data_IF_009928712674
#
_entry.id   IF_009928712674
#
_cell.length_a   1.000
_cell.length_b   1.000
_cell.length_c   1.000
_cell.angle_alpha   90.00
_cell.angle_beta   90.00
_cell.angle_gamma   90.00
#
_symmetry.space_group_name_H-M   'P 1'
#
loop_
_entity.id
_entity.type
_entity.pdbx_description
1 polymer ?
#
# COMPACT_ATOMS: atom_id res chain seq x y z
N UNK A 1 48.56 60.35 13.80
CA UNK A 1 46.90 59.74 13.79
C UNK A 1 46.92 60.53 12.52
N UNK A 2 46.64 59.75 11.03
CA UNK A 2 45.93 59.97 9.99
C UNK A 2 44.97 58.99 9.91
N UNK A 3 43.94 60.03 9.88
CA UNK A 3 42.34 59.08 9.59
C UNK A 3 42.87 58.61 7.77
N UNK A 4 42.23 57.27 7.57
CA UNK A 4 42.22 57.12 6.40
C UNK A 4 40.93 56.38 5.96
N UNK A 5 40.37 57.89 4.57
CA UNK A 5 39.30 57.74 4.49
C UNK A 5 39.36 57.05 2.85
N UNK A 6 39.22 55.72 3.32
CA UNK A 6 37.99 54.85 2.07
C UNK A 6 36.97 55.39 1.53
N UNK A 7 36.94 56.10 0.51
CA UNK A 7 35.62 56.51 -0.09
C UNK A 7 35.39 55.22 -0.57
N UNK A 8 34.05 54.75 -0.47
CA UNK A 8 32.92 53.77 -0.76
C UNK A 8 32.11 54.08 -2.14
N UNK A 9 32.58 53.98 -3.52
CA UNK A 9 32.42 54.13 -4.67
C UNK A 9 30.92 53.61 -4.35
N UNK A 10 29.77 54.01 -4.24
CA UNK A 10 28.26 53.83 -4.57
C UNK A 10 28.27 53.93 -5.77
N UNK A 11 27.97 52.49 -6.15
CA UNK A 11 27.41 53.10 -7.78
C UNK A 11 26.41 53.52 -8.39
N UNK A 12 26.42 54.11 -9.37
CA UNK A 12 24.92 54.65 -9.90
C UNK A 12 23.86 53.78 -9.39
N UNK A 13 23.06 53.72 -8.82
CA UNK A 13 21.76 52.86 -8.50
C UNK A 13 20.95 53.12 -10.31
N UNK A 14 21.28 52.44 -10.98
CA UNK A 14 19.79 52.39 -12.57
C UNK A 14 18.45 51.64 -11.68
N UNK A 15 17.80 53.00 -11.82
CA UNK A 15 16.52 52.38 -11.43
C UNK A 15 15.39 51.62 -12.42
N UNK A 16 14.56 51.12 -12.31
CA UNK A 16 13.98 50.22 -12.98
C UNK A 16 13.30 51.02 -14.10
N UNK A 17 13.74 50.60 -15.33
CA UNK A 17 12.73 50.10 -16.68
C UNK A 17 11.32 49.92 -16.51
N UNK A 18 10.79 50.41 -17.07
CA UNK A 18 8.69 50.01 -16.90
C UNK A 18 9.18 48.70 -17.95
N UNK A 19 9.91 48.51 -18.82
CA UNK A 19 9.47 47.61 -19.91
C UNK A 19 10.41 46.14 -19.24
N UNK A 20 11.49 46.37 -18.09
CA UNK A 20 12.05 45.27 -17.36
C UNK A 20 10.81 44.62 -16.46
N UNK A 21 10.07 45.60 -15.30
CA UNK A 21 9.11 45.24 -15.16
C UNK A 21 7.59 44.12 -16.04
N UNK A 22 7.55 44.89 -17.00
CA UNK A 22 6.50 43.94 -17.96
C UNK A 22 7.40 42.40 -18.36
N UNK A 23 8.57 42.60 -18.66
CA UNK A 23 9.00 41.70 -19.36
C UNK A 23 9.30 40.61 -17.90
N UNK A 24 9.69 40.79 -16.75
CA UNK A 24 9.53 40.23 -15.50
C UNK A 24 8.53 39.23 -14.71
N UNK A 25 6.86 40.48 -15.09
CA UNK A 25 5.69 40.00 -15.01
C UNK A 25 5.56 38.70 -15.82
N UNK A 26 5.55 38.95 -17.62
CA UNK A 26 5.23 38.39 -17.76
C UNK A 26 6.27 36.28 -17.46
N UNK A 27 7.50 36.43 -17.57
CA UNK A 27 7.71 35.58 -17.04
C UNK A 27 7.53 34.83 -15.92
N UNK A 28 7.52 35.46 -14.52
CA UNK A 28 6.62 35.05 -13.69
C UNK A 28 5.62 34.39 -13.71
N UNK A 29 4.47 34.77 -14.78
CA UNK A 29 2.90 34.40 -15.13
C UNK A 29 3.27 33.30 -15.51
N UNK A 30 4.22 32.76 -16.70
CA UNK A 30 4.45 31.55 -17.25
C UNK A 30 5.17 31.10 -16.27
N UNK A 31 6.04 31.06 -15.82
CA UNK A 31 6.85 30.10 -14.44
C UNK A 31 5.89 29.87 -13.49
N UNK A 32 4.56 30.44 -12.90
CA UNK A 32 3.13 29.86 -12.09
C UNK A 32 2.47 29.08 -12.66
N UNK A 33 1.86 29.24 -13.43
CA UNK A 33 1.37 28.83 -13.86
C UNK A 33 2.26 27.11 -14.90
N UNK A 34 3.83 26.59 -14.87
CA UNK A 34 4.08 25.51 -15.25
C UNK A 34 3.67 25.01 -13.57
N UNK A 35 4.32 25.38 -12.49
CA UNK A 35 4.07 25.15 -10.85
C UNK A 35 3.06 24.58 -10.95
N UNK A 36 1.82 25.73 -11.17
CA UNK A 36 0.61 25.02 -11.09
C UNK A 36 -0.11 23.59 -11.51
N UNK A 37 0.26 22.98 -12.48
CA UNK A 37 0.21 22.24 -13.04
C UNK A 37 0.90 20.86 -12.43
N UNK A 38 2.02 21.34 -12.46
CA UNK A 38 3.12 20.08 -12.07
C UNK A 38 2.61 20.02 -10.21
N UNK A 39 1.71 21.12 -9.48
CA UNK A 39 1.65 20.58 -8.10
C UNK A 39 0.26 19.46 -8.13
N UNK A 40 -0.35 19.99 -8.73
CA UNK A 40 -1.77 18.56 -9.18
C UNK A 40 -0.88 17.37 -9.21
N UNK A 41 -0.03 16.97 -9.97
CA UNK A 41 0.67 15.92 -10.49
C UNK A 41 1.38 15.27 -9.40
N UNK A 42 1.93 16.33 -8.25
CA UNK A 42 2.63 15.77 -7.11
C UNK A 42 1.89 15.25 -6.20
N UNK A 43 0.45 15.72 -5.94
CA UNK A 43 -0.41 15.27 -5.32
C UNK A 43 -0.84 14.14 -5.43
N UNK A 44 -1.47 13.90 -6.64
CA UNK A 44 -2.25 12.20 -7.22
C UNK A 44 -0.97 11.55 -6.87
N UNK A 45 0.74 11.84 -6.96
CA UNK A 45 1.93 10.74 -6.90
C UNK A 45 1.67 10.43 -5.36
N UNK A 46 1.87 11.53 -4.98
CA UNK A 46 2.24 11.25 -3.38
C UNK A 46 1.10 10.12 -2.89
N UNK A 47 -0.12 10.63 -2.89
CA UNK A 47 -1.20 9.53 -2.84
C UNK A 47 -1.32 8.27 -3.08
N UNK A 48 -0.84 7.97 -4.38
CA UNK A 48 -0.42 6.67 -5.17
C UNK A 48 0.81 6.29 -4.08
N UNK A 49 1.75 6.81 -4.47
CA UNK A 49 2.87 5.91 -3.17
C UNK A 49 2.34 5.77 -1.74
N UNK A 50 1.52 6.43 -1.28
CA UNK A 50 1.01 6.09 0.15
C UNK A 50 0.49 5.17 0.32
N UNK A 51 -1.18 4.70 -0.88
CA UNK A 51 -1.22 3.99 -0.91
C UNK A 51 -0.54 2.26 -0.99
N UNK A 52 0.79 2.74 -2.36
CA UNK A 52 1.53 1.65 -2.22
C UNK A 52 1.98 1.09 -1.11
N UNK A 53 2.84 1.94 -0.55
CA UNK A 53 3.46 2.11 1.13
C UNK A 53 2.44 1.08 2.07
N UNK A 54 1.60 1.79 2.24
CA UNK A 54 0.43 0.81 2.98
C UNK A 54 0.15 -0.61 2.46
N UNK A 55 -0.01 -0.74 1.53
CA UNK A 55 -0.35 -2.15 0.95
C UNK A 55 0.76 -3.31 1.47
N UNK A 56 2.54 -2.67 0.99
CA UNK A 56 3.53 -3.05 1.03
C UNK A 56 3.49 -3.61 2.80
N UNK A 57 3.42 -2.18 3.95
CA UNK A 57 3.43 -2.62 4.82
C UNK A 57 2.73 -3.35 5.56
N UNK A 58 1.25 -3.67 4.93
CA UNK A 58 0.18 -4.38 5.66
C UNK A 58 0.92 -6.43 4.87
N UNK A 59 1.09 -6.15 4.16
CA UNK A 59 2.23 -7.43 3.47
C UNK A 59 2.70 -7.96 4.12
N UNK A 60 3.49 -6.91 4.57
CA UNK A 60 5.00 -7.73 5.63
C UNK A 60 4.48 -7.83 6.57
N UNK A 61 3.42 -7.24 7.52
CA UNK A 61 3.31 -7.32 8.66
C UNK A 61 2.24 -9.32 8.80
N UNK A 62 1.63 -9.34 7.47
CA UNK A 62 0.53 -10.58 7.70
C UNK A 62 1.84 -11.79 7.35
N UNK A 63 2.76 -11.67 6.77
CA UNK A 63 3.81 -12.74 6.41
C UNK A 63 4.55 -12.18 7.46
N UNK A 64 5.16 -11.58 8.44
CA UNK A 64 5.84 -11.43 9.57
C UNK A 64 5.40 -12.29 11.00
N UNK A 65 3.82 -12.11 10.81
CA UNK A 65 3.06 -12.80 12.26
C UNK A 65 2.58 -14.15 11.45
N UNK A 66 3.00 -14.71 9.99
CA UNK A 66 2.60 -16.30 9.67
C UNK A 66 4.15 -16.77 10.46
N UNK A 67 5.03 -16.07 10.53
CA UNK A 67 6.65 -16.91 10.39
C UNK A 67 6.51 -16.92 12.06
N UNK A 68 6.02 -16.41 12.78
CA UNK A 68 6.21 -16.29 14.14
C UNK A 68 4.59 -17.14 15.01
N UNK A 69 3.67 -17.60 14.18
CA UNK A 69 2.58 -17.85 14.69
C UNK A 69 2.22 -19.56 14.39
N UNK A 70 3.68 -19.78 13.05
CA UNK A 70 3.59 -21.04 12.16
C UNK A 70 2.71 -22.07 12.81
N UNK A 71 3.13 -22.60 13.75
CA UNK A 71 2.90 -23.97 14.68
C UNK A 71 0.80 -23.79 14.88
N UNK A 72 0.54 -22.79 14.95
CA UNK A 72 -0.75 -22.08 15.32
C UNK A 72 -1.72 -22.37 13.95
N UNK A 73 -0.95 -21.68 13.19
CA UNK A 73 -2.05 -21.49 11.29
C UNK A 73 -1.56 -22.83 10.79
N UNK A 74 -0.78 -23.60 11.15
CA UNK A 74 -0.36 -24.97 10.65
C UNK A 74 -1.47 -26.01 11.59
N UNK A 75 -1.89 -26.34 12.84
CA UNK A 75 -2.38 -26.74 13.77
C UNK A 75 -3.65 -26.40 13.44
N UNK A 76 -4.30 -25.09 12.98
CA UNK A 76 -5.56 -25.08 12.69
C UNK A 76 -6.12 -24.83 11.26
N UNK A 77 -5.55 -24.91 10.46
CA UNK A 77 -5.75 -25.03 8.73
C UNK A 77 -5.41 -25.79 7.98
N UNK A 78 -4.40 -26.50 8.24
CA UNK A 78 -3.42 -27.96 7.42
C UNK A 78 -3.64 -29.04 8.03
N UNK A 79 -4.54 -28.94 8.90
CA UNK A 79 -4.92 -30.70 9.48
C UNK A 79 -6.17 -31.57 8.55
N UNK A 80 -6.75 -30.81 7.88
CA UNK A 80 -7.33 -31.69 6.45
C UNK A 80 -6.20 -32.15 5.19
N UNK A 81 -6.04 -33.48 5.44
CA UNK A 81 -5.00 -34.36 4.78
C UNK A 81 -4.95 -34.08 3.07
N UNK A 82 -5.18 -32.56 2.78
CA UNK A 82 -4.87 -32.91 1.04
C UNK A 82 -5.09 -30.83 0.83
N UNK A 83 -5.10 -30.09 1.77
CA UNK A 83 -6.48 -29.30 2.02
C UNK A 83 -5.10 -27.78 1.54
N UNK A 84 -5.33 -27.11 0.24
CA UNK A 84 -4.83 -25.62 0.20
C UNK A 84 -5.84 -25.07 0.87
N UNK A 85 -5.30 -23.77 1.58
CA UNK A 85 -6.30 -22.83 2.41
C UNK A 85 -6.51 -21.74 1.85
N UNK A 86 -7.52 -21.10 1.40
CA UNK A 86 -7.78 -19.92 1.23
C UNK A 86 -8.40 -18.99 1.97
N UNK A 87 -7.73 -17.84 2.57
CA UNK A 87 -8.69 -16.64 3.44
C UNK A 87 -8.61 -15.84 2.59
N UNK A 88 -9.70 -14.90 2.50
CA UNK A 88 -9.94 -13.47 2.10
C UNK A 88 -10.60 -12.32 2.90
N UNK A 89 -9.70 -11.49 3.03
CA UNK A 89 -9.98 -10.20 3.91
C UNK A 89 -10.40 -9.04 3.20
N UNK A 90 -11.00 -8.86 3.89
CA UNK A 90 -11.53 -7.17 3.00
C UNK A 90 -11.78 -5.75 4.04
N UNK A 91 -12.04 -5.07 3.56
CA UNK A 91 -12.08 -3.63 4.37
C UNK A 91 -13.07 -3.71 4.35
N UNK A 92 -14.49 -4.10 3.45
CA UNK A 92 -15.66 -3.41 4.25
C UNK A 92 -16.89 -4.11 5.01
N UNK A 93 -16.24 -5.98 5.42
CA UNK A 93 -17.52 -6.19 6.49
C UNK A 93 -16.53 -7.07 7.29
N UNK A 94 -16.80 -7.36 8.72
CA UNK A 94 -16.55 -8.13 9.36
C UNK A 94 -16.40 -9.64 9.14
N UNK A 95 -16.47 -10.36 8.19
CA UNK A 95 -16.86 -11.60 8.16
C UNK A 95 -15.95 -12.01 7.37
N UNK A 96 -14.34 -12.29 8.00
CA UNK A 96 -13.47 -13.66 7.67
C UNK A 96 -13.99 -14.72 8.12
N UNK A 97 -14.51 -15.37 7.59
CA UNK A 97 -14.84 -17.30 7.73
C UNK A 97 -14.31 -17.60 8.68
N UNK A 98 -13.65 -17.27 9.86
CA UNK A 98 -12.88 -17.48 10.71
C UNK A 98 -13.43 -18.95 11.16
N UNK A 99 -11.97 -20.12 11.41
CA UNK A 99 -12.71 -21.41 11.78
C UNK A 99 -13.44 -21.34 12.97
N UNK A 100 -14.45 -21.32 13.28
CA UNK A 100 -15.21 -21.37 14.76
C UNK A 100 -14.77 -22.78 15.55
N UNK A 101 -14.24 -22.37 16.68
CA UNK A 101 -13.68 -22.97 17.80
C UNK A 101 -15.20 -23.66 18.32
N UNK A 102 -14.77 -25.14 17.89
CA UNK A 102 -16.08 -25.99 18.24
C UNK A 102 -15.22 -27.06 18.92
N UNK A 103 -15.84 -27.59 19.61
CA UNK A 103 -15.53 -28.71 21.19
C UNK A 103 -14.35 -29.34 20.42
N UNK A 104 -13.96 -29.74 19.62
CA UNK A 104 -13.28 -30.81 18.75
C UNK A 104 -11.85 -30.24 18.54
N UNK A 105 -11.97 -28.86 18.47
CA UNK A 105 -10.30 -28.21 17.87
C UNK A 105 -9.93 -27.40 18.72
N UNK A 106 -8.48 -27.51 18.62
CA UNK A 106 -7.50 -26.96 19.99
C UNK A 106 -7.76 -25.49 19.84
N UNK A 107 -8.72 -24.67 20.57
CA UNK A 107 -9.03 -23.52 20.24
C UNK A 107 -7.78 -22.22 20.79
N UNK A 108 -6.88 -22.73 21.54
CA UNK A 108 -5.99 -21.75 21.94
C UNK A 108 -5.00 -21.49 20.90
N UNK A 109 -5.23 -22.06 19.60
CA UNK A 109 -4.87 -21.85 18.45
C UNK A 109 -5.67 -21.07 17.53
N UNK A 110 -7.34 -21.41 17.34
CA UNK A 110 -7.99 -20.75 16.68
C UNK A 110 -8.36 -18.96 16.88
N UNK A 111 -7.73 -18.71 18.33
CA UNK A 111 -8.19 -17.53 19.44
C UNK A 111 -7.19 -16.68 19.03
N UNK A 112 -6.00 -17.59 18.72
CA UNK A 112 -4.81 -16.45 17.96
C UNK A 112 -4.83 -16.05 16.34
N UNK A 113 -5.57 -17.00 15.84
CA UNK A 113 -5.80 -16.49 14.14
C UNK A 113 -6.97 -15.51 13.95
N UNK A 114 -7.66 -15.79 14.88
CA UNK A 114 -8.99 -15.42 14.87
C UNK A 114 -8.56 -13.91 15.47
N UNK A 115 -7.85 -13.43 16.30
CA UNK A 115 -7.05 -11.96 16.55
C UNK A 115 -6.74 -11.43 15.72
N UNK A 116 -5.27 -12.47 14.83
CA UNK A 116 -4.47 -11.76 14.20
C UNK A 116 -5.23 -11.48 12.78
N UNK A 117 -6.41 -12.01 12.40
CA UNK A 117 -7.21 -12.16 10.99
C UNK A 117 -7.90 -10.25 11.57
N UNK A 118 -8.75 -10.41 12.52
CA UNK A 118 -9.20 -9.11 12.76
C UNK A 118 -8.66 -8.07 13.11
N UNK A 119 -7.27 -8.20 13.55
CA UNK A 119 -6.22 -7.08 13.38
C UNK A 119 -5.80 -6.57 12.32
N UNK A 120 -5.30 -7.79 11.18
CA UNK A 120 -5.65 -7.27 9.62
C UNK A 120 -6.65 -6.85 9.40
N UNK A 121 -7.65 -6.79 9.78
CA UNK A 121 -9.23 -6.60 8.86
C UNK A 121 -8.78 -4.90 9.63
N UNK A 122 -8.79 -4.76 10.55
CA UNK A 122 -9.10 -3.35 11.25
C UNK A 122 -8.24 -2.32 10.37
N UNK A 123 -6.74 -2.96 10.60
CA UNK A 123 -5.62 -2.47 9.86
C UNK A 123 -6.14 -1.83 8.49
N UNK A 124 -6.34 -2.95 7.54
CA UNK A 124 -7.07 -2.62 6.32
C UNK A 124 -8.36 -1.77 6.13
N UNK A 125 -8.71 -1.93 6.82
CA UNK A 125 -10.25 -0.70 6.92
C UNK A 125 -9.59 0.69 7.24
N UNK A 126 -8.72 0.71 7.87
CA UNK A 126 -8.15 2.06 8.56
C UNK A 126 -7.34 2.80 7.39
N UNK A 127 -6.39 2.23 6.60
CA UNK A 127 -5.05 1.98 5.67
C UNK A 127 -6.01 2.22 4.46
N UNK A 128 -7.03 1.95 4.25
CA UNK A 128 -8.12 2.01 2.74
C UNK A 128 -9.61 2.70 3.00
N UNK A 129 -9.90 3.52 3.67
CA UNK A 129 -10.85 4.33 4.00
C UNK A 129 -11.84 4.53 3.41
N UNK A 130 -11.40 4.96 1.79
CA UNK A 130 -12.49 5.49 1.22
C UNK A 130 -12.15 4.56 -0.13
N UNK A 131 -11.70 3.24 -0.47
CA UNK A 131 -11.42 2.48 -1.73
C UNK A 131 -11.43 1.43 -0.87
N UNK A 132 -12.04 0.24 -1.94
CA UNK A 132 -12.31 -0.91 -1.70
C UNK A 132 -10.96 -1.92 -1.75
N UNK A 133 -10.06 -2.27 -0.50
CA UNK A 133 -9.27 -3.07 -0.33
C UNK A 133 -9.34 -4.59 0.00
N UNK A 134 -8.68 -5.62 -0.59
CA UNK A 134 -8.40 -6.81 0.19
C UNK A 134 -7.16 -7.92 0.10
N UNK A 135 -7.49 -8.70 0.67
CA UNK A 135 -6.32 -9.56 0.73
C UNK A 135 -6.44 -11.15 0.62
N UNK A 136 -5.72 -11.77 0.11
CA UNK A 136 -5.65 -13.19 0.05
C UNK A 136 -4.92 -13.64 -0.02
N UNK A 137 -4.74 -14.57 1.35
CA UNK A 137 -3.44 -15.16 1.71
C UNK A 137 -4.02 -17.20 1.18
N UNK A 138 -3.28 -17.47 0.31
CA UNK A 138 -3.28 -19.21 0.00
C UNK A 138 -2.32 -20.05 0.77
N UNK A 139 -2.73 -20.58 1.52
CA UNK A 139 -1.37 -21.77 2.12
C UNK A 139 -1.78 -23.04 1.68
N UNK A 140 -0.41 -23.61 0.85
CA UNK A 140 -0.29 -24.93 -0.32
C UNK A 140 0.55 -25.71 0.78
N UNK A 141 0.59 -27.05 1.32
CA UNK A 141 1.10 -27.85 1.40
C UNK A 141 1.18 -28.72 0.70
N UNK A 142 2.40 -28.84 0.38
CA UNK A 142 2.98 -30.21 -0.43
C UNK A 142 3.12 -31.43 -0.11
N UNK A 143 2.66 -32.30 -0.40
CA UNK A 143 2.54 -33.91 0.32
C UNK A 143 4.45 -34.50 0.22
N UNK A 144 4.92 -34.37 -0.96
CA UNK A 144 5.86 -34.82 -1.33
C UNK A 144 7.38 -33.90 -0.46
N UNK A 145 7.06 -33.07 0.03
CA UNK A 145 8.01 -31.76 0.74
C UNK A 145 7.40 -31.56 2.25
N UNK A 146 8.20 -31.42 3.29
CA UNK A 146 7.60 -30.90 4.89
C UNK A 146 7.50 -28.89 4.27
N UNK A 147 7.25 -28.83 3.42
CA UNK A 147 7.77 -27.32 2.85
C UNK A 147 6.00 -26.47 2.90
N UNK A 148 5.71 -25.21 3.14
CA UNK A 148 4.08 -24.89 2.78
C UNK A 148 4.67 -23.56 1.83
N UNK A 149 4.42 -23.74 1.13
CA UNK A 149 4.23 -22.53 0.30
C UNK A 149 3.03 -21.44 0.25
N UNK A 150 3.19 -20.03 1.13
CA UNK A 150 2.30 -19.03 1.28
C UNK A 150 2.51 -18.15 -0.07
N UNK A 151 1.41 -18.25 -0.30
CA UNK A 151 1.15 -16.55 -1.46
C UNK A 151 0.15 -15.76 -0.86
N UNK A 152 0.67 -14.74 -0.59
CA UNK A 152 -0.30 -13.00 -0.19
C UNK A 152 -0.18 -12.11 -1.72
N UNK A 153 -1.50 -11.82 -1.45
CA UNK A 153 -1.72 -11.23 -3.06
C UNK A 153 -2.52 -10.09 -1.94
N UNK A 154 -2.08 -8.85 -2.08
CA UNK A 154 -2.93 -7.56 -1.06
C UNK A 154 -3.26 -6.79 -2.84
N UNK A 155 -4.80 -6.34 -2.91
CA UNK A 155 -5.60 -5.73 -3.85
C UNK A 155 -5.63 -4.40 -3.53
N UNK A 156 -5.96 -3.52 -3.98
CA UNK A 156 -6.88 -2.00 -4.20
C UNK A 156 -7.52 -1.79 -5.34
N UNK A 157 -8.37 -0.78 -4.85
CA UNK A 157 -8.46 0.19 -6.11
C UNK A 157 -8.46 1.73 -6.39
N UNK A 158 -7.81 2.06 -7.45
CA UNK A 158 -7.29 3.57 -7.28
C UNK A 158 -8.76 3.98 -7.71
N UNK A 159 -8.78 5.13 -6.80
CA UNK A 159 -9.89 6.38 -6.81
C UNK A 159 -9.70 7.13 -8.08
N UNK A 160 -11.04 7.02 -9.16
CA UNK A 160 -10.56 7.67 -10.50
C UNK A 160 -9.77 7.27 -11.17
N UNK A 161 -9.74 5.69 -11.23
CA UNK A 161 -8.96 4.87 -11.98
C UNK A 161 -9.81 5.42 -13.72
N UNK A 162 -9.55 5.14 -14.67
CA UNK A 162 -9.30 4.82 -15.99
C UNK A 162 -10.33 3.55 -16.31
N UNK A 163 -11.13 3.55 -16.98
CA UNK A 163 -11.54 1.74 -16.92
C UNK A 163 -10.79 0.96 -17.39
N UNK A 164 -9.59 1.71 -18.73
CA UNK A 164 -9.37 0.98 -19.50
C UNK A 164 -7.54 0.30 -19.10
N UNK A 165 -7.25 0.36 -17.63
CA UNK A 165 -6.54 0.05 -16.88
C UNK A 165 -6.69 -1.20 -16.27
N UNK A 166 -6.80 -2.45 -17.65
CA UNK A 166 -6.99 -3.83 -17.24
C UNK A 166 -5.82 -4.72 -16.93
N UNK A 167 -4.99 -4.09 -15.53
CA UNK A 167 -3.82 -5.06 -14.95
C UNK A 167 -4.34 -6.45 -14.80
N UNK A 168 -2.92 -6.91 -15.75
CA UNK A 168 -3.59 -8.64 -15.61
C UNK A 168 -3.25 -9.49 -14.29
N UNK A 169 -4.22 -10.31 -13.88
CA UNK A 169 -4.49 -10.57 -12.38
C UNK A 169 -3.20 -11.40 -11.79
N UNK A 170 -2.66 -11.13 -11.30
CA UNK A 170 -1.37 -11.99 -11.09
C UNK A 170 -1.77 -13.43 -10.04
N UNK A 171 -2.96 -13.34 -9.64
CA UNK A 171 -3.13 -14.58 -8.61
C UNK A 171 -4.71 -14.86 -9.07
N UNK A 172 -5.29 -15.67 -10.37
CA UNK A 172 -6.40 -16.38 -10.69
C UNK A 172 -7.61 -16.54 -9.53
N UNK A 173 -7.08 -17.14 -8.29
CA UNK A 173 -7.41 -17.47 -7.30
C UNK A 173 -7.55 -16.62 -6.35
N UNK A 174 -6.99 -15.76 -6.84
CA UNK A 174 -7.05 -14.64 -5.20
C UNK A 174 -8.03 -13.36 -5.59
N UNK A 175 -8.32 -13.36 -7.17
CA UNK A 175 -9.02 -12.35 -7.38
C UNK A 175 -9.92 -12.21 -8.71
N UNK A 176 -11.04 -11.74 -9.19
CA UNK A 176 -11.75 -11.32 -10.33
C UNK A 176 -11.36 -10.33 -11.00
N UNK A 177 -11.54 -10.13 -12.42
CA UNK A 177 -11.11 -8.90 -13.44
C UNK A 177 -12.15 -7.57 -12.89
N UNK A 178 -11.34 -6.75 -12.34
CA UNK A 178 -12.10 -5.36 -12.12
C UNK A 178 -10.93 -4.52 -12.48
N UNK A 179 -11.44 -3.52 -13.09
CA UNK A 179 -10.76 -1.98 -13.83
C UNK A 179 -10.34 -0.98 -12.86
N UNK A 180 -9.16 -1.02 -12.58
CA UNK A 180 -8.04 -0.09 -11.77
C UNK A 180 -8.07 -0.80 -10.55
N UNK A 181 -8.03 -1.87 -10.50
CA UNK A 181 -7.06 -2.71 -9.52
C UNK A 181 -5.58 -2.87 -8.77
N UNK A 182 -4.90 -2.50 -8.56
CA UNK A 182 -3.65 -2.62 -8.45
C UNK A 182 -3.04 -3.96 -7.42
N UNK A 183 -2.44 -4.82 -7.36
CA UNK A 183 -1.88 -6.04 -6.90
C UNK A 183 -0.52 -6.39 -6.39
N UNK A 184 -0.02 -6.48 -5.43
CA UNK A 184 1.11 -6.95 -4.57
C UNK A 184 0.94 -7.94 -4.24
N UNK A 185 2.19 -8.83 -4.90
CA UNK A 185 2.19 -10.19 -4.85
C UNK A 185 3.30 -10.78 -3.69
N UNK A 186 3.16 -11.60 -2.82
CA UNK A 186 4.48 -11.89 -1.82
C UNK A 186 4.65 -13.12 -2.08
N UNK A 187 5.46 -14.22 -1.97
CA UNK A 187 5.72 -15.72 -1.31
C UNK A 187 6.75 -15.70 -0.78
N UNK A 188 6.39 -17.36 -0.12
CA UNK A 188 7.73 -17.13 0.76
C UNK A 188 6.35 -19.17 1.25
N UNK A 189 8.05 -19.59 1.61
CA UNK A 189 8.27 -21.00 1.92
C UNK A 189 8.81 -21.37 3.23
N UNK A 190 7.63 -21.83 4.24
CA UNK A 190 7.31 -21.87 6.02
C UNK A 190 8.26 -23.22 6.07
#
# INVERSE_FOLDING_TARGET
>A
MLKNNQAYLVAPQQGFTLLEVMISTVILTVSLLGIAGMYGFASKFSYEARQHTQAVYIANDIMERLRMSKIAWLKSVLLKDDGSYQLNINNQSATALLPTCNKKQNCRYNDLIFHDVTDWQQHLASAFPSSSASVCLSLKHRKTEPVIDVDLTVNWIIHNADKSTMIPVLNTECGQTETGRRQYLMQMQL
#
